data_IF_521251283512
#
_entry.id   IF_521251283512
#
_cell.length_a   1.000
_cell.length_b   1.000
_cell.length_c   1.000
_cell.angle_alpha   90.00
_cell.angle_beta   90.00
_cell.angle_gamma   90.00
#
_symmetry.space_group_name_H-M   'P 1'
#
loop_
_entity.id
_entity.type
_entity.pdbx_description
1 polymer ?
#
# COMPACT_ATOMS: atom_id res chain seq x y z
N UNK A 1 2.82 -13.83 -25.26
CA UNK A 1 4.52 -13.66 -25.11
C UNK A 1 4.62 -13.43 -23.76
N UNK A 2 5.42 -13.88 -23.30
CA UNK A 2 6.16 -14.14 -21.45
C UNK A 2 6.54 -12.46 -21.22
N UNK A 3 6.14 -12.40 -20.21
CA UNK A 3 7.16 -11.06 -19.62
C UNK A 3 8.65 -11.19 -19.99
N UNK A 4 9.28 -9.55 -20.60
CA UNK A 4 10.69 -9.68 -20.68
C UNK A 4 11.18 -9.88 -19.39
N UNK A 5 10.76 -10.16 -18.52
CA UNK A 5 11.53 -10.63 -16.83
C UNK A 5 10.89 -11.95 -16.67
N UNK A 6 10.76 -12.82 -17.72
CA UNK A 6 10.14 -14.23 -17.14
C UNK A 6 11.22 -15.15 -16.73
N UNK A 7 12.51 -14.56 -17.08
CA UNK A 7 13.39 -15.41 -16.67
C UNK A 7 14.45 -15.13 -15.26
N UNK A 8 14.13 -13.82 -15.40
CA UNK A 8 14.56 -13.16 -13.97
C UNK A 8 13.75 -13.54 -12.83
N UNK A 9 12.40 -14.11 -12.95
CA UNK A 9 11.95 -14.80 -12.05
C UNK A 9 12.23 -16.41 -11.96
N UNK A 10 12.51 -17.40 -12.62
CA UNK A 10 12.63 -18.55 -12.61
C UNK A 10 13.63 -19.24 -11.23
N UNK A 11 14.95 -18.06 -10.94
CA UNK A 11 15.60 -18.25 -9.60
C UNK A 11 15.65 -17.02 -8.79
N UNK A 12 15.52 -17.62 -7.64
CA UNK A 12 14.91 -15.57 -6.84
C UNK A 12 16.27 -16.11 -5.10
N UNK A 13 16.55 -14.93 -5.74
CA UNK A 13 18.41 -14.91 -4.89
C UNK A 13 18.27 -13.83 -3.51
N UNK A 14 17.05 -13.33 -3.62
CA UNK A 14 16.61 -12.11 -2.28
C UNK A 14 17.04 -10.65 -2.88
N UNK A 15 17.46 -10.40 -2.09
CA UNK A 15 17.65 -8.68 -2.71
C UNK A 15 18.70 -8.35 -3.40
N UNK A 16 18.81 -7.59 -3.94
CA UNK A 16 19.84 -7.40 -5.36
C UNK A 16 19.95 -8.59 -6.07
N UNK A 17 18.72 -9.39 -6.44
CA UNK A 17 19.05 -10.39 -7.44
C UNK A 17 18.71 -10.18 -8.69
N UNK A 18 18.64 -11.09 -10.04
CA UNK A 18 18.20 -10.35 -11.41
C UNK A 18 17.01 -9.99 -11.17
N UNK A 19 15.84 -9.39 -10.26
CA UNK A 19 14.85 -9.39 -10.65
C UNK A 19 14.52 -7.95 -11.15
N UNK A 20 13.55 -7.52 -11.95
CA UNK A 20 13.68 -6.12 -11.78
C UNK A 20 13.54 -5.22 -10.68
N UNK A 21 14.09 -3.63 -10.58
CA UNK A 21 13.83 -2.69 -9.78
C UNK A 21 12.72 -2.15 -10.10
N UNK A 22 11.72 -1.58 -9.18
CA UNK A 22 10.35 -0.79 -9.46
C UNK A 22 10.81 0.19 -10.85
N UNK A 23 12.34 0.88 -10.27
CA UNK A 23 13.02 1.84 -11.20
C UNK A 23 12.97 1.10 -12.40
N UNK A 24 14.09 0.35 -12.56
CA UNK A 24 14.09 -0.47 -13.89
C UNK A 24 13.06 -0.49 -15.00
N UNK A 25 11.61 -1.26 -13.91
CA UNK A 25 10.52 -1.49 -14.41
C UNK A 25 9.78 0.09 -15.37
N UNK A 26 9.68 0.91 -15.06
CA UNK A 26 9.56 2.43 -15.29
C UNK A 26 10.69 2.47 -16.77
N UNK A 27 11.42 2.60 -16.52
CA UNK A 27 12.75 2.75 -17.53
C UNK A 27 12.21 2.51 -18.91
N UNK A 28 11.98 0.93 -18.27
CA UNK A 28 11.96 0.43 -19.38
C UNK A 28 10.36 -0.05 -20.31
N UNK A 29 9.21 0.51 -19.50
CA UNK A 29 8.25 1.00 -20.18
C UNK A 29 8.24 2.53 -20.44
N UNK A 30 9.41 3.49 -20.72
CA UNK A 30 9.49 5.20 -21.03
C UNK A 30 7.78 5.54 -20.34
N UNK A 31 8.29 5.05 -19.17
CA UNK A 31 6.92 6.19 -18.28
C UNK A 31 7.61 7.07 -17.14
N UNK A 32 8.65 7.39 -18.08
CA UNK A 32 8.93 8.81 -17.20
C UNK A 32 8.67 9.81 -17.35
N UNK A 33 8.02 10.80 -16.65
CA UNK A 33 6.86 12.16 -16.95
C UNK A 33 5.44 11.58 -17.42
N UNK A 34 5.05 10.18 -17.90
CA UNK A 34 3.74 9.49 -18.21
C UNK A 34 3.02 10.09 -17.68
N UNK A 35 2.90 10.11 -16.43
CA UNK A 35 1.84 9.75 -15.63
C UNK A 35 1.31 10.98 -14.79
N UNK A 36 1.66 12.23 -15.66
CA UNK A 36 1.57 13.38 -15.24
C UNK A 36 -0.42 13.56 -14.98
N UNK A 37 -0.75 14.49 -13.65
CA UNK A 37 -1.80 14.58 -13.52
C UNK A 37 -3.08 13.44 -12.90
N UNK A 38 -1.97 11.89 -13.06
CA UNK A 38 -2.45 11.10 -12.08
C UNK A 38 -2.07 11.18 -10.43
N UNK A 39 -3.14 10.69 -9.89
CA UNK A 39 -2.78 10.37 -8.47
C UNK A 39 -2.71 9.15 -7.93
N UNK A 40 -1.79 9.09 -7.12
CA UNK A 40 -1.48 7.84 -6.56
C UNK A 40 -1.68 7.81 -4.72
N UNK A 41 -2.52 6.88 -4.27
CA UNK A 41 -2.28 7.18 -2.57
C UNK A 41 -2.14 5.45 -2.21
N UNK A 42 -0.72 5.48 -1.68
CA UNK A 42 0.25 4.36 -0.94
C UNK A 42 0.07 4.38 0.31
N UNK A 43 -0.39 3.20 1.17
CA UNK A 43 -0.03 2.84 2.45
C UNK A 43 1.64 2.19 2.72
N UNK A 44 1.56 2.63 3.79
CA UNK A 44 2.99 2.14 4.51
C UNK A 44 4.37 2.71 4.00
N UNK A 45 4.26 4.01 3.78
CA UNK A 45 5.44 4.50 3.13
C UNK A 45 6.89 5.01 3.68
N UNK A 46 6.51 4.48 5.45
CA UNK A 46 7.89 4.71 6.02
C UNK A 46 9.31 3.70 5.75
N UNK A 47 9.09 2.44 5.46
CA UNK A 47 9.73 1.35 4.88
C UNK A 47 9.63 0.37 3.95
N UNK A 48 10.76 -0.25 3.66
CA UNK A 48 10.19 -1.50 2.29
C UNK A 48 9.97 -1.10 1.41
N UNK A 49 8.54 -2.23 1.21
CA UNK A 49 8.56 -2.03 -0.39
C UNK A 49 7.83 -0.35 -0.53
N UNK A 50 7.15 0.00 0.33
CA UNK A 50 6.37 1.15 0.25
C UNK A 50 7.03 2.17 -0.37
N UNK A 51 8.28 2.42 0.26
CA UNK A 51 9.54 3.29 0.17
C UNK A 51 9.96 3.23 -1.30
N UNK A 52 10.23 2.05 -1.89
CA UNK A 52 10.65 1.60 -3.31
C UNK A 52 9.77 2.17 -4.12
N UNK A 53 8.19 2.02 -3.83
CA UNK A 53 7.22 1.94 -5.05
C UNK A 53 7.12 3.80 -4.62
N UNK A 54 7.13 3.97 -4.24
CA UNK A 54 7.20 6.14 -4.14
C UNK A 54 8.39 6.88 -4.58
N UNK A 55 9.12 5.76 -4.35
CA UNK A 55 10.70 6.66 -5.38
C UNK A 55 10.53 6.23 -6.87
N UNK A 56 10.02 5.28 -7.07
CA UNK A 56 9.79 4.91 -8.59
C UNK A 56 9.05 5.84 -9.19
N UNK A 57 7.69 6.07 -8.40
CA UNK A 57 6.64 6.85 -9.13
C UNK A 57 6.76 7.92 -9.18
N UNK A 58 7.43 8.29 -8.53
CA UNK A 58 7.89 10.36 -8.38
C UNK A 58 8.44 10.32 -9.48
N UNK A 59 9.29 9.23 -10.60
CA UNK A 59 9.90 9.46 -11.99
C UNK A 59 8.78 10.11 -13.09
N UNK A 60 7.86 8.99 -12.77
CA UNK A 60 6.43 9.13 -13.76
C UNK A 60 5.53 10.57 -13.92
N UNK A 61 6.39 11.55 -13.19
CA UNK A 61 5.49 12.67 -12.93
C UNK A 61 4.22 12.93 -11.95
N UNK A 62 3.49 11.96 -11.40
CA UNK A 62 2.61 11.37 -10.85
C UNK A 62 2.57 11.88 -9.63
N UNK A 63 1.37 12.62 -9.31
CA UNK A 63 0.93 13.09 -7.47
C UNK A 63 0.73 11.86 -6.78
N UNK A 64 1.94 11.77 -5.55
CA UNK A 64 1.56 10.98 -4.68
C UNK A 64 1.59 11.62 -3.21
N UNK A 65 -0.09 10.47 -2.74
CA UNK A 65 0.37 10.60 -1.60
C UNK A 65 0.49 9.37 -0.77
N UNK A 66 1.31 9.54 -0.15
CA UNK A 66 2.18 8.58 0.87
C UNK A 66 1.91 8.51 2.54
N UNK A 67 1.11 7.47 2.67
CA UNK A 67 0.64 6.77 4.34
C UNK A 67 1.54 6.28 4.90
N UNK A 68 1.76 6.83 6.25
CA UNK A 68 2.28 6.09 7.17
C UNK A 68 2.38 6.73 8.79
N UNK A 69 2.16 5.41 9.55
CA UNK A 69 1.72 5.93 10.74
C UNK A 69 3.25 6.69 12.17
N UNK A 70 3.70 6.68 11.38
CA UNK A 70 5.44 7.61 12.21
C UNK A 70 5.56 8.43 10.90
N UNK A 71 5.46 9.55 11.05
CA UNK A 71 5.77 10.64 9.86
C UNK A 71 6.77 11.16 10.04
N UNK A 72 7.95 11.24 10.99
CA UNK A 72 9.28 11.35 11.10
C UNK A 72 9.83 10.57 10.21
N UNK A 73 9.78 9.03 10.72
CA UNK A 73 10.22 7.57 10.00
C UNK A 73 10.49 8.04 8.39
N UNK A 74 9.04 8.09 7.77
CA UNK A 74 8.41 9.23 6.58
C UNK A 74 9.27 9.46 6.09
N UNK A 75 9.28 10.53 6.67
CA UNK A 75 9.88 11.94 6.41
C UNK A 75 11.47 11.54 6.08
N UNK A 76 12.22 11.17 6.84
CA UNK A 76 13.72 10.40 6.96
C UNK A 76 13.88 9.75 5.57
N UNK A 77 13.00 8.14 4.71
CA UNK A 77 12.88 7.49 4.54
C UNK A 77 13.09 8.23 2.42
N UNK A 78 12.16 9.49 2.68
CA UNK A 78 11.32 10.03 1.90
C UNK A 78 12.15 11.50 1.14
N UNK A 79 13.01 11.52 1.96
CA UNK A 79 13.34 13.18 2.30
C UNK A 79 14.08 13.50 0.36
N UNK A 80 14.43 12.76 -0.13
CA UNK A 80 14.91 12.67 -1.58
C UNK A 80 13.41 13.49 -2.73
N UNK A 81 12.69 12.62 -2.44
CA UNK A 81 11.13 12.79 -3.16
C UNK A 81 10.16 13.38 -2.66
N UNK A 82 10.58 13.92 -1.40
CA UNK A 82 8.91 14.97 -1.00
C UNK A 82 9.53 16.14 -1.51
N UNK A 83 8.13 16.42 -2.19
CA UNK A 83 8.31 17.46 -2.63
C UNK A 83 6.81 18.94 -2.73
N UNK A 84 6.08 19.32 -2.29
CA UNK A 84 5.27 20.09 -1.93
C UNK A 84 3.92 19.86 -3.04
N UNK A 85 2.95 19.73 -2.70
CA UNK A 85 1.72 19.43 -4.26
C UNK A 85 1.95 18.31 -5.00
N UNK A 86 3.19 18.03 -5.16
CA UNK A 86 3.50 16.79 -5.63
C UNK A 86 3.14 15.23 -5.29
N UNK A 87 4.35 15.28 -4.02
CA UNK A 87 4.52 14.32 -3.21
C UNK A 87 4.76 14.56 -1.50
N UNK A 88 3.47 13.82 -1.49
CA UNK A 88 3.09 14.58 -0.07
C UNK A 88 2.67 13.15 1.05
N UNK A 89 3.25 13.42 2.72
CA UNK A 89 2.78 12.77 3.35
C UNK A 89 1.64 12.96 4.26
N UNK A 90 0.84 11.63 4.48
CA UNK A 90 -0.34 12.02 5.10
C UNK A 90 0.00 10.96 6.39
N UNK A 91 -0.71 11.39 7.69
CA UNK A 91 -0.71 10.40 9.00
C UNK A 91 -1.82 9.25 8.82
N UNK A 92 -1.32 8.29 8.76
CA UNK A 92 -2.39 7.03 9.27
C UNK A 92 -2.06 5.69 9.78
N UNK A 93 -2.93 5.66 10.65
CA UNK A 93 -2.74 4.48 11.68
C UNK A 93 -3.39 3.60 11.27
N UNK A 94 -3.44 2.40 10.55
CA UNK A 94 -4.31 1.58 10.06
C UNK A 94 -4.71 0.54 11.30
N UNK A 95 -3.79 -0.10 12.11
CA UNK A 95 -4.64 0.01 13.70
C UNK A 95 -6.41 0.57 14.00
N UNK A 96 -6.41 1.78 13.33
CA UNK A 96 -7.62 2.42 14.15
C UNK A 96 -8.21 2.90 12.74
N UNK A 97 -9.70 2.42 12.64
CA UNK A 97 -10.78 2.96 11.49
C UNK A 97 -11.09 4.17 11.70
N UNK A 98 -10.52 4.86 13.07
CA UNK A 98 -11.31 6.18 13.31
C UNK A 98 -10.06 6.85 12.24
N UNK A 99 -8.85 6.76 12.79
CA UNK A 99 -7.40 7.11 11.80
C UNK A 99 -7.75 7.07 10.41
N UNK A 100 -7.91 5.80 9.92
CA UNK A 100 -8.38 5.79 8.17
C UNK A 100 -9.25 6.72 7.87
N UNK A 101 -10.71 6.69 8.46
CA UNK A 101 -11.65 7.68 8.15
C UNK A 101 -11.22 9.26 8.48
N UNK A 102 -10.44 9.70 8.85
CA UNK A 102 -9.77 10.94 9.34
C UNK A 102 -8.82 11.28 8.10
N UNK A 103 -7.69 10.33 8.41
CA UNK A 103 -6.78 10.24 7.08
C UNK A 103 -7.65 10.47 6.05
N UNK A 104 -8.65 9.55 5.30
CA UNK A 104 -9.16 9.65 3.73
C UNK A 104 -9.94 11.24 4.16
N UNK A 105 -10.36 11.59 4.98
CA UNK A 105 -10.56 13.10 4.60
C UNK A 105 -9.66 14.41 5.17
N UNK A 106 -8.55 13.73 5.55
CA UNK A 106 -7.52 14.67 4.75
C UNK A 106 -6.93 15.00 3.90
N UNK A 107 -6.36 13.56 2.90
CA UNK A 107 -6.38 13.63 1.42
C UNK A 107 -7.63 14.13 0.86
N UNK A 108 -8.70 13.98 1.10
CA UNK A 108 -9.58 14.42 0.37
C UNK A 108 -9.89 16.15 -0.13
N UNK A 109 -9.79 16.80 0.77
CA UNK A 109 -9.01 17.95 1.03
C UNK A 109 -7.55 18.58 0.02
N UNK A 110 -7.28 17.48 -0.24
CA UNK A 110 -5.56 18.30 -1.11
C UNK A 110 -6.03 17.38 -2.81
N UNK A 111 -6.81 16.33 -2.60
CA UNK A 111 -7.33 16.22 -4.18
C UNK A 111 -8.95 15.13 -3.92
N UNK A 112 -9.79 15.25 -4.65
CA UNK A 112 -11.04 14.73 -5.39
C UNK A 112 -10.34 13.54 -6.27
N UNK A 113 -8.93 13.44 -7.06
CA UNK A 113 -8.73 12.53 -7.89
C UNK A 113 -7.79 11.66 -7.14
N UNK A 114 -8.45 10.29 -7.60
CA UNK A 114 -7.69 9.36 -7.29
C UNK A 114 -7.82 7.97 -8.27
N UNK A 115 -6.72 8.02 -9.12
CA UNK A 115 -6.52 6.99 -10.10
C UNK A 115 -6.09 5.63 -9.64
N UNK A 116 -4.80 5.67 -8.56
CA UNK A 116 -4.45 4.06 -8.21
C UNK A 116 -4.22 4.26 -6.65
N UNK A 117 -4.71 3.33 -6.08
CA UNK A 117 -4.61 2.60 -4.60
C UNK A 117 -3.99 2.04 -4.38
N UNK A 118 -2.89 1.83 -3.68
CA UNK A 118 -1.78 0.59 -3.43
C UNK A 118 -1.85 0.54 -1.80
N UNK A 119 -2.40 -0.50 -1.11
CA UNK A 119 -2.33 -1.06 0.15
C UNK A 119 -0.97 -2.21 -0.32
N UNK A 120 -0.19 -1.27 0.56
CA UNK A 120 0.78 -1.95 0.69
C UNK A 120 1.56 -2.22 2.43
N UNK A 121 0.70 -1.43 2.89
CA UNK A 121 1.10 -2.07 4.54
C UNK A 121 0.65 -2.98 5.16
N UNK A 122 1.23 -3.40 5.74
CA UNK A 122 1.49 -5.16 6.11
C UNK A 122 2.12 -5.45 7.85
N UNK A 123 1.69 -6.00 8.19
CA UNK A 123 2.31 -6.50 9.74
C UNK A 123 2.23 -8.04 9.55
N UNK A 124 3.36 -8.67 10.17
CA UNK A 124 3.53 -9.72 9.54
C UNK A 124 3.69 -10.58 11.44
N UNK A 125 3.85 -11.59 11.52
CA UNK A 125 4.88 -12.31 12.85
C UNK A 125 5.25 -11.51 14.10
N UNK A 126 3.15 -11.24 14.30
CA UNK A 126 3.35 -10.68 15.58
C UNK A 126 3.46 -12.06 17.19
N UNK A 127 4.09 -11.89 17.70
CA UNK A 127 4.56 -13.24 18.31
C UNK A 127 3.16 -13.65 19.34
N UNK A 128 2.61 -12.53 20.06
CA UNK A 128 1.15 -12.25 21.45
C UNK A 128 -0.29 -11.65 20.27
N UNK A 129 -1.28 -12.72 20.69
CA UNK A 129 -2.67 -12.19 20.07
C UNK A 129 -2.71 -10.58 20.73
N UNK A 130 -2.75 -10.13 19.79
CA UNK A 130 -2.56 -8.38 20.11
C UNK A 130 -4.17 -7.97 19.17
N UNK A 131 -5.13 -6.88 19.97
CA UNK A 131 -5.89 -6.16 19.23
C UNK A 131 -5.77 -4.62 18.64
N UNK A 132 -6.06 -4.23 17.25
CA UNK A 132 -6.30 -2.94 17.23
C UNK A 132 -7.25 -2.20 18.18
N UNK A 133 -7.33 -1.12 17.92
CA UNK A 133 -7.96 -0.22 18.60
C UNK A 133 -9.36 -0.42 18.26
N UNK A 134 -10.07 -0.98 17.08
CA UNK A 134 -11.52 -1.44 17.04
C UNK A 134 -11.85 -2.89 17.60
N UNK A 135 -10.84 -3.41 18.52
CA UNK A 135 -11.09 -4.91 19.15
C UNK A 135 -10.58 -6.44 18.43
N UNK A 136 -10.18 -5.79 16.58
CA UNK A 136 -10.04 -7.23 15.83
C UNK A 136 -8.63 -7.30 15.94
N UNK A 137 -8.37 -8.33 15.95
CA UNK A 137 -6.76 -9.22 15.65
C UNK A 137 -6.23 -8.66 14.80
N UNK A 138 -5.18 -8.23 15.40
CA UNK A 138 -4.16 -6.95 14.90
C UNK A 138 -3.88 -6.88 13.04
N UNK A 139 -2.91 -8.74 12.50
CA UNK A 139 -2.86 -8.69 11.50
C UNK A 139 -4.51 -8.73 10.11
N UNK A 140 -5.47 -9.28 11.23
CA UNK A 140 -6.43 -9.22 10.57
C UNK A 140 -7.10 -8.12 10.13
N UNK A 141 -6.92 -6.85 11.20
CA UNK A 141 -7.32 -5.93 11.16
C UNK A 141 -6.33 -4.39 10.51
N UNK A 142 -4.96 -5.18 10.33
CA UNK A 142 -4.21 -3.80 9.84
C UNK A 142 -4.29 -4.39 8.30
N UNK A 143 -4.15 -5.55 8.24
CA UNK A 143 -3.37 -6.13 6.70
C UNK A 143 -4.90 -6.01 5.55
N UNK A 144 -5.88 -6.41 6.62
CA UNK A 144 -7.33 -5.99 5.56
C UNK A 144 -8.64 -5.47 5.83
N UNK A 145 -8.70 -5.64 7.28
CA UNK A 145 -9.87 -4.35 7.79
C UNK A 145 -9.81 -3.15 7.08
N UNK A 146 -8.81 -2.85 7.47
CA UNK A 146 -8.66 -1.09 7.51
C UNK A 146 -8.46 -0.71 5.95
N UNK A 147 -7.69 -2.04 4.84
CA UNK A 147 -7.62 -1.26 3.74
C UNK A 147 -8.62 -1.53 3.31
N UNK A 148 -9.93 -2.38 3.20
CA UNK A 148 -11.31 -2.50 2.67
C UNK A 148 -11.74 -1.16 2.97
N UNK A 149 -11.85 -0.80 4.40
CA UNK A 149 -12.41 0.62 4.86
C UNK A 149 -11.99 1.78 4.03
N UNK A 150 -10.35 1.81 3.58
CA UNK A 150 -9.73 2.56 2.32
C UNK A 150 -10.43 2.65 1.19
N UNK A 151 -10.64 1.47 0.86
CA UNK A 151 -10.94 1.20 -0.66
C UNK A 151 -12.99 1.89 -0.50
N UNK A 152 -13.51 1.41 0.68
CA UNK A 152 -14.83 1.58 0.37
C UNK A 152 -15.33 3.13 0.76
N UNK A 153 -14.49 4.21 1.59
CA UNK A 153 -14.21 5.32 1.33
C UNK A 153 -14.03 6.57 0.11
N UNK A 154 -13.18 5.69 -0.73
CA UNK A 154 -12.59 6.06 -2.02
C UNK A 154 -13.47 5.90 -3.08
N UNK A 155 -13.90 4.56 -3.44
CA UNK A 155 -14.46 3.74 -4.46
C UNK A 155 -15.26 5.29 -5.55
N UNK A 156 -15.61 5.89 -4.92
CA UNK A 156 -16.53 6.68 -5.83
C UNK A 156 -15.76 7.86 -6.25
N UNK A 157 -14.66 8.18 -5.59
CA UNK A 157 -13.75 9.43 -6.27
C UNK A 157 -12.61 7.69 -7.21
N UNK A 158 -12.38 6.85 -7.03
CA UNK A 158 -11.31 5.98 -8.34
C UNK A 158 -12.74 5.75 -9.18
N UNK A 159 -13.28 5.53 -9.38
CA UNK A 159 -14.65 5.27 -10.27
C UNK A 159 -14.94 6.82 -11.28
N UNK A 160 -14.87 8.26 -10.42
CA UNK A 160 -15.24 9.63 -11.45
C UNK A 160 -13.69 9.69 -11.28
N UNK A 161 -12.59 9.43 -11.02
CA UNK A 161 -10.88 9.48 -11.78
C UNK A 161 -10.80 8.69 -13.02
N UNK A 162 -11.51 7.35 -13.33
CA UNK A 162 -11.21 6.54 -13.61
C UNK A 162 -11.47 7.37 -15.48
N UNK A 163 -10.68 6.70 -16.85
CA UNK A 163 -11.21 7.36 -18.14
C UNK A 163 -10.41 6.55 -18.87
N UNK A 164 -11.28 5.99 -20.00
CA UNK A 164 -10.60 5.23 -21.52
C UNK A 164 -9.37 4.99 -21.68
N UNK A 165 -8.20 5.84 -21.51
CA UNK A 165 -6.83 5.91 -21.26
C UNK A 165 -6.62 5.87 -19.89
N UNK A 166 -7.12 5.75 -19.19
CA UNK A 166 -6.50 5.66 -18.01
C UNK A 166 -7.68 4.59 -16.87
N UNK A 167 -7.63 3.38 -16.52
CA UNK A 167 -8.58 2.76 -15.45
C UNK A 167 -8.15 3.53 -14.17
N UNK A 168 -8.92 3.35 -13.50
CA UNK A 168 -8.42 3.45 -11.85
C UNK A 168 -8.15 1.97 -11.46
N UNK A 169 -7.45 1.70 -10.53
CA UNK A 169 -6.92 0.71 -10.04
C UNK A 169 -6.31 0.35 -8.12
N UNK A 170 -7.06 -0.97 -7.81
CA UNK A 170 -6.49 -0.81 -6.55
C UNK A 170 -5.51 -2.00 -6.66
N UNK A 171 -4.43 -2.06 -6.05
CA UNK A 171 -3.18 -2.94 -5.77
C UNK A 171 -3.40 -3.43 -4.13
N UNK A 172 -3.38 -4.58 -3.90
CA UNK A 172 -3.31 -5.25 -2.50
C UNK A 172 -2.19 -5.91 -2.34
N UNK A 173 -1.21 -5.83 -1.93
CA UNK A 173 0.25 -6.48 -2.20
C UNK A 173 -0.02 -7.31 -0.61
N UNK A 174 -0.35 -8.39 -1.23
CA UNK A 174 0.22 -9.97 -0.81
C UNK A 174 1.60 -9.93 -0.36
N UNK A 175 1.19 -11.49 0.28
CA UNK A 175 2.72 -12.43 0.23
C UNK A 175 2.16 -13.90 -0.27
N UNK A 176 3.25 -14.49 -0.51
CA UNK A 176 3.24 -16.21 -0.67
C UNK A 176 2.87 -16.60 0.82
N UNK A 177 2.69 -16.57 2.15
CA UNK A 177 2.23 -16.65 3.05
C UNK A 177 0.86 -16.97 3.24
N UNK A 178 0.00 -16.20 2.06
CA UNK A 178 -1.55 -16.48 2.35
C UNK A 178 -1.88 -17.76 1.43
N UNK A 179 -0.58 -18.66 0.93
CA UNK A 179 -0.86 -20.00 0.23
C UNK A 179 -0.84 -21.19 1.45
N UNK A 180 -0.13 -20.88 2.78
CA UNK A 180 -0.35 -21.72 3.61
C UNK A 180 -1.10 -21.51 4.71
N UNK A 181 -2.25 -21.06 4.82
CA UNK A 181 -3.75 -21.02 5.41
C UNK A 181 -4.40 -20.42 4.62
N UNK A 182 -6.08 -20.44 5.63
CA UNK A 182 -7.33 -19.37 5.10
C UNK A 182 -7.68 -18.56 6.45
N UNK A 183 -8.46 -18.37 6.12
CA UNK A 183 -9.28 -17.22 7.06
C UNK A 183 -10.22 -18.33 7.77
N UNK A 184 -9.85 -17.81 9.07
CA UNK A 184 -11.13 -18.72 10.05
C UNK A 184 -12.54 -18.01 10.09
N UNK A 185 -13.38 -18.44 8.97
CA UNK A 185 -14.19 -17.53 9.35
C UNK A 185 -15.38 -17.81 10.69
N UNK A 186 -15.42 -18.09 11.10
CA UNK A 186 -16.14 -18.98 12.43
C UNK A 186 -15.19 -17.94 13.39
N UNK A 187 -13.86 -17.64 13.48
CA UNK A 187 -13.11 -17.56 14.80
C UNK A 187 -11.92 -16.15 14.49
N UNK A 188 -12.21 -14.96 13.06
CA UNK A 188 -11.69 -14.47 12.67
C UNK A 188 -10.76 -13.59 13.67
N UNK A 189 -11.43 -13.41 14.79
CA UNK A 189 -10.92 -12.50 15.84
C UNK A 189 -10.43 -13.53 17.29
N UNK A 190 -9.82 -14.56 16.86
CA UNK A 190 -9.01 -15.74 17.78
C UNK A 190 -10.14 -15.33 19.27
N UNK A 191 -11.27 -15.26 19.26
CA UNK A 191 -12.45 -14.69 20.11
C UNK A 191 -12.64 -16.44 21.16
N UNK A 192 -13.03 -17.62 20.04
CA UNK A 192 -12.96 -19.02 20.52
C UNK A 192 -11.61 -19.42 20.94
N UNK A 193 -10.74 -19.82 20.22
CA UNK A 193 -9.55 -20.58 20.49
C UNK A 193 -8.30 -19.65 20.21
N UNK A 194 -7.97 -19.06 21.40
CA UNK A 194 -7.10 -18.05 21.58
C UNK A 194 -5.38 -18.29 21.44
N UNK A 195 -5.67 -19.66 22.42
CA UNK A 195 -4.61 -20.43 22.78
C UNK A 195 -3.80 -20.71 21.00
N UNK A 196 -4.77 -20.92 20.18
CA UNK A 196 -4.38 -21.48 19.12
C UNK A 196 -3.21 -20.22 17.88
N UNK A 197 -3.16 -19.15 18.23
CA UNK A 197 -2.80 -18.11 17.71
C UNK A 197 -1.54 -18.21 17.68
N UNK A 198 -0.64 -18.29 16.26
CA UNK A 198 0.73 -18.40 16.23
C UNK A 198 1.21 -17.37 14.88
N UNK A 199 1.59 -16.32 15.54
CA UNK A 199 1.84 -15.41 14.65
C UNK A 199 2.77 -15.29 13.35
#
# INVERSE_FOLDING_TARGET
MPSKYADAHKSTNGPGDARPTALQIIQDQGLGGKLTGKVFLITGCSSGIGVATAKALTTTGATLYLTARNIPAAQKALKSILKPGQVELIEINLSSLQSVKSGVKAFLKKSTTLNVLICNAGVIAIPNLTRTNNGFETQFGVNHLAHFLFFQLLESYMISSSSPSFNSRVVAVSSSGHRRGGLRLDDYNYNKRPQEYKG
#
